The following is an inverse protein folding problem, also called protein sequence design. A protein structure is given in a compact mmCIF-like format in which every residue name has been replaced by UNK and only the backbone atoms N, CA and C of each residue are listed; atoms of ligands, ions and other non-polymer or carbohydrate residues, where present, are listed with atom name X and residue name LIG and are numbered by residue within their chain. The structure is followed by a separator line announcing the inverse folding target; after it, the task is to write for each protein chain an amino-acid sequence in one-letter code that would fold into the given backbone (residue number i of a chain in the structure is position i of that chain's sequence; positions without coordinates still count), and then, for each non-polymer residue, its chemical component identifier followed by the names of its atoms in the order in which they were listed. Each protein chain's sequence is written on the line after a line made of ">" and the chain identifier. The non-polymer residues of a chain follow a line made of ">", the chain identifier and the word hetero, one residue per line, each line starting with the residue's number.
data_IF_037419606661
#
_entry.id   IF_037419606661
#
_cell.length_a   1.000
_cell.length_b   1.000
_cell.length_c   1.000
_cell.angle_alpha   90.00
_cell.angle_beta   90.00
_cell.angle_gamma   90.00
#
_symmetry.space_group_name_H-M   'P 1'
#
loop_
_entity.id
_entity.type
_entity.pdbx_description
1 polymer ?
#
# COMPACT_ATOMS: atom_id res chain seq x y z
N UNK A 1 21.73 -48.08 13.43
CA UNK A 1 20.62 -47.34 14.04
C UNK A 1 20.62 -45.87 13.53
N UNK A 2 20.78 -45.61 12.27
CA UNK A 2 21.06 -43.58 12.35
C UNK A 2 20.08 -42.77 10.81
N UNK A 3 19.17 -43.35 11.24
CA UNK A 3 18.26 -42.89 9.74
C UNK A 3 16.70 -42.23 10.40
N UNK A 4 17.06 -41.20 11.66
CA UNK A 4 15.68 -40.43 11.90
C UNK A 4 15.91 -39.15 12.06
N UNK A 5 18.12 -39.15 11.79
CA UNK A 5 18.56 -37.42 11.95
C UNK A 5 18.04 -36.89 10.74
N UNK A 6 17.99 -37.05 9.77
CA UNK A 6 18.16 -36.19 8.41
C UNK A 6 16.51 -35.70 8.69
N UNK A 7 15.70 -36.56 8.70
CA UNK A 7 13.93 -36.29 8.08
C UNK A 7 13.71 -35.20 9.29
N UNK A 8 14.00 -35.57 10.46
CA UNK A 8 13.58 -34.24 11.62
C UNK A 8 14.18 -33.03 11.77
N UNK A 9 15.48 -32.92 10.68
CA UNK A 9 16.30 -31.38 10.02
C UNK A 9 15.05 -31.31 9.06
N UNK A 10 14.77 -32.16 7.82
CA UNK A 10 13.79 -31.52 6.95
C UNK A 10 12.57 -31.15 7.50
N UNK A 11 12.08 -31.68 8.31
CA UNK A 11 10.63 -31.22 9.20
C UNK A 11 10.96 -29.89 9.89
N UNK A 12 11.67 -29.85 10.50
CA UNK A 12 12.19 -28.49 11.06
C UNK A 12 12.14 -27.18 10.37
N UNK A 13 12.93 -27.46 9.10
CA UNK A 13 13.26 -26.80 8.44
C UNK A 13 12.21 -25.99 7.25
N UNK A 14 11.27 -27.28 7.16
CA UNK A 14 10.23 -26.99 6.12
C UNK A 14 8.81 -26.21 7.08
N UNK A 15 8.64 -26.36 8.64
CA UNK A 15 8.02 -25.48 9.42
C UNK A 15 8.14 -24.43 9.38
N UNK A 16 9.99 -24.11 9.91
CA UNK A 16 10.28 -22.47 9.85
C UNK A 16 10.19 -21.85 8.98
N UNK A 17 10.30 -22.32 7.38
CA UNK A 17 10.10 -21.76 6.07
C UNK A 17 8.46 -22.08 6.24
N UNK A 18 7.44 -22.16 6.44
CA UNK A 18 5.59 -21.95 6.08
C UNK A 18 6.03 -20.78 7.53
N UNK A 19 6.03 -20.88 8.84
CA UNK A 19 6.03 -19.72 9.81
C UNK A 19 6.69 -18.35 9.02
N UNK A 20 7.68 -18.38 8.41
CA UNK A 20 7.78 -16.96 7.81
C UNK A 20 7.40 -16.43 6.64
N UNK A 21 6.39 -17.37 5.53
CA UNK A 21 5.60 -17.68 4.98
C UNK A 21 4.17 -16.82 5.54
N UNK A 22 4.06 -17.25 6.60
CA UNK A 22 2.76 -16.75 7.41
C UNK A 22 3.02 -15.64 8.18
N UNK A 23 4.63 -15.26 8.85
CA UNK A 23 4.61 -14.42 9.56
C UNK A 23 5.06 -12.78 8.30
N UNK A 24 4.80 -13.21 7.09
CA UNK A 24 4.75 -12.19 5.91
C UNK A 24 3.91 -11.23 6.11
N UNK A 25 4.34 -10.18 7.01
CA UNK A 25 3.38 -9.04 7.34
C UNK A 25 3.11 -8.42 6.20
N UNK A 26 1.90 -9.14 5.57
CA UNK A 26 0.64 -8.30 4.46
C UNK A 26 0.50 -7.23 5.72
N UNK A 27 1.20 -6.28 5.91
CA UNK A 27 0.72 -4.37 6.16
C UNK A 27 -0.45 -4.51 5.50
N UNK A 28 -2.06 -4.81 5.97
CA UNK A 28 -2.81 -4.58 5.03
C UNK A 28 -3.13 -3.27 5.46
N UNK A 29 -3.12 -2.38 4.14
CA UNK A 29 -3.52 -1.01 4.22
C UNK A 29 -3.14 -0.06 5.43
N UNK A 30 -2.79 1.29 4.88
CA UNK A 30 -2.13 1.94 6.00
C UNK A 30 -2.88 2.37 7.26
N UNK A 31 -2.15 2.82 8.40
CA UNK A 31 -2.53 3.46 9.45
C UNK A 31 -2.72 4.86 9.14
N UNK A 32 -4.32 5.28 9.78
CA UNK A 32 -4.65 6.69 9.79
C UNK A 32 -3.33 8.02 9.68
N UNK A 33 -3.17 8.20 8.77
CA UNK A 33 -1.83 9.33 7.83
C UNK A 33 -1.75 10.14 7.28
N UNK A 34 -0.80 10.96 6.85
CA UNK A 34 -1.02 11.70 5.52
C UNK A 34 -0.75 10.89 4.54
N UNK A 35 -1.22 10.54 3.51
CA UNK A 35 -1.22 9.30 2.73
C UNK A 35 -0.69 9.96 1.29
N UNK A 36 0.77 9.58 0.97
CA UNK A 36 1.42 9.72 -0.04
C UNK A 36 0.17 9.06 -1.49
N UNK A 37 -0.32 9.78 -2.37
CA UNK A 37 -1.01 9.17 -3.44
C UNK A 37 0.02 8.93 -4.47
N UNK A 38 0.32 7.34 -4.18
CA UNK A 38 1.55 7.22 -5.56
C UNK A 38 0.35 7.13 -7.11
N UNK A 39 0.61 8.32 -7.91
CA UNK A 39 -0.02 8.50 -9.21
C UNK A 39 0.79 6.95 -10.09
N UNK A 40 0.32 6.63 -10.98
CA UNK A 40 0.94 5.56 -12.07
C UNK A 40 1.74 6.43 -12.59
N UNK A 41 2.03 7.61 -13.14
CA UNK A 41 2.85 7.84 -13.94
C UNK A 41 3.47 9.01 -13.29
N UNK A 42 3.53 9.82 -12.04
CA UNK A 42 4.27 10.60 -10.94
C UNK A 42 3.83 10.56 -9.62
N UNK A 43 5.18 11.18 -9.16
CA UNK A 43 4.56 11.27 -7.27
C UNK A 43 3.91 12.85 -7.26
N UNK A 44 2.58 12.99 -7.42
CA UNK A 44 2.55 14.35 -6.66
C UNK A 44 2.39 14.76 -5.63
N UNK A 45 3.12 15.84 -5.72
CA UNK A 45 3.49 16.40 -4.46
C UNK A 45 2.47 17.10 -3.26
N UNK A 46 1.35 16.29 -2.87
CA UNK A 46 0.36 16.50 -2.08
C UNK A 46 0.55 17.27 -1.13
N UNK A 47 1.75 17.76 -0.79
CA UNK A 47 2.27 18.34 0.59
C UNK A 47 1.62 19.40 0.98
N UNK A 48 0.73 20.27 0.37
CA UNK A 48 0.11 21.31 0.59
C UNK A 48 -1.40 20.45 0.95
N UNK A 49 -1.88 19.95 0.86
CA UNK A 49 -3.25 19.15 1.27
C UNK A 49 -2.88 18.34 2.75
N UNK A 50 -3.71 19.43 3.63
CA UNK A 50 -3.93 19.21 5.53
C UNK A 50 -4.99 18.33 5.58
N UNK A 51 -5.49 17.38 4.33
CA UNK A 51 -6.83 16.62 4.62
C UNK A 51 -6.27 14.90 4.53
N UNK A 52 -6.94 14.15 5.17
CA UNK A 52 -6.68 12.64 4.62
C UNK A 52 -7.47 12.13 3.37
N UNK A 53 -6.62 11.81 2.62
CA UNK A 53 -6.51 11.09 1.11
C UNK A 53 -7.70 9.90 1.32
N UNK A 54 -9.17 9.90 0.87
CA UNK A 54 -9.25 8.61 0.38
C UNK A 54 -9.39 8.27 -0.86
N UNK A 55 -8.60 7.16 -0.81
CA UNK A 55 -8.28 6.89 -2.46
C UNK A 55 -9.71 5.60 -3.14
N UNK A 56 -10.59 6.11 -2.67
CA UNK A 56 -12.04 4.76 -2.82
C UNK A 56 -12.43 5.41 -4.21
N UNK A 57 -12.70 5.76 -5.24
CA UNK A 57 -12.95 5.84 -6.42
C UNK A 57 -14.22 6.59 -6.28
N UNK A 58 -15.24 6.41 -5.55
CA UNK A 58 -16.58 7.07 -5.91
C UNK A 58 -16.96 7.82 -4.36
N UNK A 59 -15.62 8.05 -3.92
CA UNK A 59 -15.90 8.88 -2.75
C UNK A 59 -15.78 10.55 -2.82
N UNK A 60 -16.80 12.01 -2.94
CA UNK A 60 -16.55 13.05 -3.22
C UNK A 60 -15.92 13.69 -2.22
N UNK A 61 -14.15 13.43 -2.31
CA UNK A 61 -13.48 14.55 -1.72
C UNK A 61 -12.94 15.67 -2.52
N UNK A 62 -13.39 17.12 -2.49
CA UNK A 62 -12.96 17.73 -3.72
C UNK A 62 -11.96 18.34 -3.65
N UNK A 63 -10.85 18.70 -4.47
CA UNK A 63 -9.61 19.68 -4.32
C UNK A 63 -9.25 20.66 -5.51
N UNK A 64 -8.62 21.84 -5.27
CA UNK A 64 -8.29 22.50 -6.19
C UNK A 64 -6.85 22.07 -6.74
N UNK A 65 -6.78 21.85 -7.78
CA UNK A 65 -5.33 21.99 -8.77
C UNK A 65 -4.92 23.24 -8.91
N UNK A 66 -3.85 23.01 -9.34
CA UNK A 66 -2.96 24.12 -9.95
C UNK A 66 -3.09 24.76 -10.84
N UNK A 67 -4.11 24.07 -11.85
CA UNK A 67 -4.80 24.57 -12.80
C UNK A 67 -5.88 25.23 -13.08
N UNK A 68 -6.12 25.64 -11.39
CA UNK A 68 -7.38 26.63 -11.33
C UNK A 68 -9.13 25.44 -11.66
N UNK A 69 -8.68 23.96 -11.28
CA UNK A 69 -9.54 23.17 -11.56
C UNK A 69 -10.32 22.89 -10.49
N UNK A 70 -11.32 22.50 -10.17
CA UNK A 70 -11.64 21.58 -9.01
C UNK A 70 -12.13 20.12 -9.35
N UNK A 71 -11.08 19.21 -8.83
CA UNK A 71 -11.48 17.99 -8.87
C UNK A 71 -12.24 17.00 -7.86
N UNK A 72 -13.26 15.87 -8.66
CA UNK A 72 -14.13 15.29 -7.59
C UNK A 72 -13.42 14.93 -6.43
N UNK A 73 -12.36 14.28 -6.75
CA UNK A 73 -11.16 13.26 -5.96
C UNK A 73 -9.80 13.28 -5.82
N UNK A 74 -8.77 12.52 -4.86
CA UNK A 74 -7.85 13.01 -5.13
C UNK A 74 -7.16 11.89 -6.43
N UNK A 75 -7.90 10.86 -7.04
CA UNK A 75 -7.76 10.22 -8.26
C UNK A 75 -7.96 10.95 -9.12
N UNK A 76 -9.01 11.76 -9.71
CA UNK A 76 -9.15 12.19 -10.70
C UNK A 76 -8.33 13.41 -10.60
N UNK A 77 -7.70 13.91 -9.92
CA UNK A 77 -6.48 14.94 -9.80
C UNK A 77 -5.21 14.29 -10.75
N UNK A 78 -4.71 13.20 -9.91
CA UNK A 78 -3.95 12.55 -10.29
C UNK A 78 -3.81 12.04 -11.96
N UNK A 79 -4.87 11.54 -12.07
CA UNK A 79 -4.82 11.16 -13.54
C UNK A 79 -4.73 12.51 -14.88
N UNK A 80 -5.58 13.72 -14.32
CA UNK A 80 -5.24 14.96 -14.78
C UNK A 80 -3.89 15.73 -15.04
N UNK A 81 -3.48 15.03 -13.81
CA UNK A 81 -1.75 15.78 -13.94
C UNK A 81 -0.93 14.91 -15.17
N UNK A 82 -1.80 14.15 -15.47
CA UNK A 82 -0.67 13.35 -16.57
C UNK A 82 0.35 14.41 -17.73
#
# INVERSE_FOLDING_TARGET
>A
MANSFPVICLLLFFILMHYVALSGHQEWWPPCGPFKVKCPYKKVDLSWYTGTVNPYPDVYQPICGTDAHTYDNPCTLCIASM
#
